data_IF_578430730226
#
_entry.id   IF_578430730226
#
_cell.length_a   1.000
_cell.length_b   1.000
_cell.length_c   1.000
_cell.angle_alpha   90.00
_cell.angle_beta   90.00
_cell.angle_gamma   90.00
#
_symmetry.space_group_name_H-M   'P 1'
#
loop_
_entity.id
_entity.type
_entity.pdbx_description
1 polymer ?
#
# COMPACT_ATOMS: atom_id res chain seq x y z
N UNK A 1 6.98 -9.21 -13.39
CA UNK A 1 5.46 -8.64 -13.66
C UNK A 1 5.51 -7.51 -12.88
N UNK A 2 4.49 -6.28 -13.00
CA UNK A 2 4.33 -5.10 -12.75
C UNK A 2 2.76 -4.99 -12.28
N UNK A 3 2.74 -4.60 -11.40
CA UNK A 3 1.02 -4.52 -11.09
C UNK A 3 0.13 -3.52 -11.38
N UNK A 4 -0.63 -3.41 -12.45
CA UNK A 4 -1.09 -2.72 -13.15
C UNK A 4 -2.74 -2.49 -12.58
N UNK A 5 -3.18 -3.26 -11.88
CA UNK A 5 -4.63 -3.53 -11.61
C UNK A 5 -4.77 -3.92 -9.89
N UNK A 6 -5.50 -4.20 -9.54
CA UNK A 6 -6.02 -5.08 -8.23
C UNK A 6 -7.70 -4.66 -7.91
N UNK A 7 -8.25 -5.66 -8.19
CA UNK A 7 -9.65 -5.45 -7.07
C UNK A 7 -10.04 -5.39 -6.01
N UNK A 8 -11.29 -5.27 -5.97
CA UNK A 8 -11.46 -5.32 -4.50
C UNK A 8 -11.02 -6.30 -3.28
N UNK A 9 -10.76 -7.50 -3.34
CA UNK A 9 -10.56 -8.76 -2.77
C UNK A 9 -9.10 -7.99 -2.68
N UNK A 10 -7.97 -7.48 -3.91
CA UNK A 10 -6.60 -7.19 -3.08
C UNK A 10 -6.61 -6.29 -2.19
N UNK A 11 -7.36 -5.05 -2.42
CA UNK A 11 -6.91 -4.19 -1.56
C UNK A 11 -7.87 -4.54 -0.04
N UNK A 12 -8.41 -5.18 -0.05
CA UNK A 12 -9.23 -6.10 1.24
C UNK A 12 -8.26 -6.52 2.14
N UNK A 13 -7.06 -7.32 0.77
CA UNK A 13 -5.96 -8.07 1.57
C UNK A 13 -4.89 -7.53 2.02
N UNK A 14 -4.80 -6.52 1.37
CA UNK A 14 -3.54 -5.60 1.38
C UNK A 14 -3.95 -4.62 3.34
N UNK A 15 -5.11 -4.00 3.38
CA UNK A 15 -6.03 -3.76 4.52
C UNK A 15 -5.88 -4.40 5.79
N UNK A 16 -5.88 -5.73 5.41
CA UNK A 16 -6.25 -6.97 6.18
C UNK A 16 -4.61 -7.07 6.74
N UNK A 17 -3.35 -7.34 5.65
CA UNK A 17 -2.35 -7.55 5.98
C UNK A 17 -1.72 -6.37 6.87
N UNK A 18 -2.31 -4.90 6.49
CA UNK A 18 -1.64 -3.46 7.19
C UNK A 18 -1.88 -3.95 9.08
N UNK A 19 -3.39 -4.40 8.94
CA UNK A 19 -3.91 -4.47 10.26
C UNK A 19 -3.14 -6.09 11.04
N UNK A 20 -2.96 -6.57 10.25
CA UNK A 20 -1.98 -8.04 11.21
C UNK A 20 -0.67 -7.66 11.71
N UNK A 21 -0.27 -6.68 10.54
CA UNK A 21 1.11 -5.93 11.15
C UNK A 21 1.42 -5.07 11.92
N UNK A 22 0.41 -4.38 12.28
CA UNK A 22 0.53 -2.81 13.36
C UNK A 22 0.23 -3.98 14.18
N UNK A 23 -0.75 -4.94 14.74
CA UNK A 23 -0.96 -5.61 16.01
C UNK A 23 0.25 -6.42 16.25
N UNK A 24 1.14 -6.53 15.61
CA UNK A 24 2.05 -7.09 15.88
C UNK A 24 3.85 -6.03 15.86
N UNK A 25 2.76 -4.58 15.94
CA UNK A 25 4.49 -3.55 15.74
C UNK A 25 5.12 -3.25 14.46
N UNK A 26 4.83 -4.21 13.58
CA UNK A 26 5.14 -4.41 12.19
C UNK A 26 4.60 -3.33 11.70
N UNK A 27 5.49 -2.75 10.32
CA UNK A 27 5.02 -1.76 9.32
C UNK A 27 5.01 -2.70 8.28
N UNK A 28 3.49 -1.82 7.28
CA UNK A 28 3.58 -2.17 5.54
C UNK A 28 3.68 -0.74 4.90
N UNK A 29 4.76 -0.83 4.17
CA UNK A 29 5.47 0.38 3.36
C UNK A 29 5.08 -0.35 1.88
N UNK A 30 4.45 0.56 1.05
CA UNK A 30 4.38 0.45 -0.06
C UNK A 30 5.19 1.13 -1.38
N UNK A 31 5.62 0.67 -2.02
CA UNK A 31 6.44 1.45 -3.29
C UNK A 31 6.21 1.56 -4.37
N UNK A 32 6.98 2.23 -5.61
CA UNK A 32 6.82 1.77 -6.93
C UNK A 32 4.97 1.81 -7.23
N UNK A 33 4.23 2.54 -6.63
CA UNK A 33 2.58 2.39 -7.14
C UNK A 33 2.51 3.02 -8.07
N UNK A 34 1.88 2.16 -9.40
CA UNK A 34 1.72 3.27 -10.63
C UNK A 34 0.11 3.58 -10.47
N UNK A 35 0.42 5.21 -11.38
CA UNK A 35 -0.92 5.96 -11.00
C UNK A 35 -2.56 5.29 -11.18
N UNK A 36 -2.57 4.28 -11.98
CA UNK A 36 -4.09 3.94 -11.55
C UNK A 36 -4.32 3.21 -10.58
N UNK A 37 -3.69 2.57 -10.04
CA UNK A 37 -3.83 1.60 -8.68
C UNK A 37 -3.69 2.96 -7.48
N UNK A 38 -3.01 3.92 -7.64
CA UNK A 38 -2.58 4.81 -6.67
C UNK A 38 -4.15 5.76 -6.81
N UNK A 39 -4.57 6.13 -7.69
CA UNK A 39 -5.76 6.53 -7.80
C UNK A 39 -6.94 6.11 -6.75
N UNK A 40 -6.77 4.83 -6.94
CA UNK A 40 -8.13 3.66 -6.54
C UNK A 40 -7.63 4.05 -4.77
N UNK A 41 -6.35 3.41 -4.52
CA UNK A 41 -5.90 3.78 -3.11
C UNK A 41 -6.43 5.40 -2.85
N UNK A 42 -6.56 6.49 -3.29
CA UNK A 42 -6.63 7.96 -3.03
C UNK A 42 -8.67 7.96 -2.75
N UNK A 43 -9.38 7.11 -4.18
CA UNK A 43 -10.59 7.30 -3.90
C UNK A 43 -11.34 6.92 -2.59
N UNK A 44 -10.73 5.53 -1.85
CA UNK A 44 -11.22 4.96 -1.00
C UNK A 44 -10.50 4.89 0.58
N UNK A 45 -9.55 6.07 0.25
CA UNK A 45 -8.89 6.76 1.50
C UNK A 45 -7.71 6.35 2.34
N UNK A 46 -7.97 5.27 1.35
CA UNK A 46 -6.30 4.41 2.39
C UNK A 46 -4.86 4.74 1.94
N UNK A 47 -5.04 6.10 1.46
CA UNK A 47 -3.21 6.68 1.15
C UNK A 47 -3.03 7.07 2.30
N UNK A 48 -3.80 7.25 3.31
CA UNK A 48 -3.36 8.14 4.57
C UNK A 48 -3.39 6.52 5.45
N UNK A 49 -3.64 5.84 5.15
CA UNK A 49 -3.30 4.55 5.90
C UNK A 49 -2.11 3.68 5.47
N UNK A 50 -1.52 3.94 4.39
CA UNK A 50 -0.48 3.13 4.27
C UNK A 50 0.78 4.16 3.75
N UNK A 51 2.00 3.77 4.40
CA UNK A 51 3.12 4.37 3.92
C UNK A 51 3.61 3.92 2.70
N UNK A 52 3.26 4.93 1.84
CA UNK A 52 3.55 5.45 0.31
C UNK A 52 4.69 5.61 -0.64
N UNK A 53 5.67 5.23 -1.05
CA UNK A 53 7.02 5.85 -1.53
C UNK A 53 7.08 6.09 -2.99
N UNK A 54 7.63 6.76 -3.32
CA UNK A 54 8.04 6.28 -4.71
C UNK A 54 9.65 5.15 -5.26
N UNK A 55 9.95 5.51 -3.77
CA UNK A 55 11.34 4.26 -4.15
C UNK A 55 11.81 3.65 -2.81
N UNK A 56 12.14 2.27 -3.10
CA UNK A 56 12.61 1.44 -2.16
C UNK A 56 13.60 1.78 -0.82
N UNK A 57 14.46 2.63 -1.74
CA UNK A 57 15.61 3.30 -1.04
C UNK A 57 14.73 4.57 0.60
N UNK A 58 13.63 5.78 0.00
CA UNK A 58 12.65 6.14 1.09
C UNK A 58 12.12 5.35 1.78
N UNK A 59 11.74 3.93 1.19
CA UNK A 59 10.79 3.36 2.00
C UNK A 59 11.79 2.52 3.20
N UNK A 60 12.85 2.14 3.04
CA UNK A 60 13.82 1.72 3.90
C UNK A 60 14.34 3.15 4.71
N UNK A 61 14.29 3.96 4.83
CA UNK A 61 15.25 4.95 5.58
C UNK A 61 14.09 5.93 6.45
N UNK A 62 12.45 5.78 6.34
CA UNK A 62 11.78 5.92 7.28
C UNK A 62 11.47 4.66 8.51
#
# INVERSE_FOLDING_TARGET
DKVEYMSSSGFRACIATLRKLNARDGSLKLTHIRASVKRIFNVIELTSLFDIYESDEEALKS
#
